data_IF_676960150910
#
_entry.id   IF_676960150910
#
_cell.length_a   1.000
_cell.length_b   1.000
_cell.length_c   1.000
_cell.angle_alpha   90.00
_cell.angle_beta   90.00
_cell.angle_gamma   90.00
#
_symmetry.space_group_name_H-M   'P 1'
#
loop_
_entity.id
_entity.type
_entity.pdbx_description
1 polymer ?
#
# COMPACT_ATOMS: atom_id res chain seq x y z
N UNK A 1 4.70 -20.41 13.48
CA UNK A 1 5.31 -19.35 12.94
C UNK A 1 4.44 -18.51 12.09
N UNK A 2 4.21 -17.37 11.93
CA UNK A 2 3.01 -16.64 11.18
C UNK A 2 3.82 -16.82 9.49
N UNK A 3 3.48 -17.25 8.70
CA UNK A 3 3.44 -17.09 7.55
C UNK A 3 3.79 -15.68 6.76
N UNK A 4 4.25 -15.17 6.66
CA UNK A 4 4.49 -13.88 6.05
C UNK A 4 4.15 -14.07 4.31
N UNK A 5 2.83 -13.58 4.35
CA UNK A 5 2.25 -13.39 3.36
C UNK A 5 3.05 -12.21 1.91
N UNK A 6 3.69 -12.99 1.11
CA UNK A 6 4.59 -12.06 0.08
C UNK A 6 3.10 -11.34 -1.13
N UNK A 7 3.43 -10.43 -1.33
CA UNK A 7 2.59 -9.37 -2.54
C UNK A 7 3.02 -9.24 -3.20
N UNK A 8 4.47 -8.37 -3.03
CA UNK A 8 5.27 -8.03 -4.35
C UNK A 8 6.84 -7.78 -4.51
N UNK A 9 7.42 -8.18 -5.41
CA UNK A 9 8.56 -7.93 -5.97
C UNK A 9 8.91 -7.01 -6.25
N UNK A 10 9.33 -6.21 -6.01
CA UNK A 10 9.79 -4.65 -6.41
C UNK A 10 11.65 -4.18 -6.43
N UNK A 11 12.31 -4.13 -7.45
CA UNK A 11 13.67 -4.01 -7.45
C UNK A 11 14.57 -5.22 -6.99
N UNK A 12 14.31 -6.01 -6.72
CA UNK A 12 14.44 -7.70 -6.32
C UNK A 12 14.45 -7.62 -5.07
N UNK A 13 13.39 -6.49 -4.18
CA UNK A 13 13.11 -6.65 -2.82
C UNK A 13 12.09 -7.25 -2.52
N UNK A 14 11.86 -8.35 -1.48
CA UNK A 14 11.16 -9.31 -1.40
C UNK A 14 9.66 -8.27 -0.12
N UNK A 15 8.76 -7.78 -1.03
CA UNK A 15 7.52 -7.02 0.54
C UNK A 15 6.50 -7.95 0.52
N UNK A 16 6.20 -7.86 1.73
CA UNK A 16 5.10 -8.82 2.62
C UNK A 16 3.95 -8.02 3.05
N UNK A 17 2.92 -8.48 3.06
CA UNK A 17 1.25 -7.87 3.69
C UNK A 17 1.83 -7.58 5.36
N UNK A 18 1.80 -6.39 5.83
CA UNK A 18 2.02 -6.30 7.04
C UNK A 18 0.52 -5.68 7.65
N UNK A 19 -0.20 -5.21 7.47
CA UNK A 19 -1.53 -4.50 7.94
C UNK A 19 -2.57 -4.21 6.57
N UNK A 20 -3.36 -4.74 6.22
CA UNK A 20 -5.03 -4.79 5.87
C UNK A 20 -5.37 -3.31 6.95
N UNK A 21 -5.70 -2.42 5.61
CA UNK A 21 -6.19 -0.71 5.98
C UNK A 21 -7.77 -1.15 5.68
N UNK A 22 -8.09 -1.22 4.63
CA UNK A 22 -9.27 -1.83 3.84
C UNK A 22 -9.46 -2.87 2.96
N UNK A 23 -10.73 -3.47 3.06
CA UNK A 23 -10.83 -4.63 2.20
C UNK A 23 -12.52 -4.26 1.80
N UNK A 24 -12.72 -4.98 0.09
CA UNK A 24 -13.77 -5.07 -0.26
C UNK A 24 -14.12 -6.30 -0.77
N UNK A 25 -15.42 -6.86 -0.05
CA UNK A 25 -16.01 -8.63 0.04
C UNK A 25 -14.82 -9.75 -0.21
N UNK A 26 -13.92 -9.13 1.33
CA UNK A 26 -12.84 -9.72 1.83
C UNK A 26 -11.25 -10.02 0.85
N UNK A 27 -11.45 -9.07 -0.16
CA UNK A 27 -9.99 -8.73 -0.91
C UNK A 27 -9.34 -7.57 -0.17
N UNK A 28 -8.27 -7.83 0.08
CA UNK A 28 -7.81 -5.94 0.23
C UNK A 28 -7.32 -5.26 -0.50
N UNK A 29 -7.76 -4.01 -0.63
CA UNK A 29 -7.79 -3.00 -1.31
C UNK A 29 -7.09 -1.69 -0.77
N UNK A 30 -6.96 -1.80 0.10
CA UNK A 30 -5.75 -1.10 0.65
C UNK A 30 -4.76 -1.21 1.68
N UNK A 31 -3.73 -1.65 1.99
CA UNK A 31 -2.95 -1.85 2.77
C UNK A 31 -1.43 -1.69 2.94
N UNK A 32 -0.59 -1.83 3.94
CA UNK A 32 0.78 -1.58 4.14
C UNK A 32 1.17 -2.96 3.99
N UNK A 33 2.71 -2.59 3.20
CA UNK A 33 3.40 -3.93 3.14
C UNK A 33 4.90 -3.45 4.13
N UNK A 34 5.62 -4.32 4.05
CA UNK A 34 6.77 -4.58 4.85
C UNK A 34 7.80 -4.83 4.31
N UNK A 35 9.24 -5.04 3.46
CA UNK A 35 10.08 -5.59 3.24
C UNK A 35 10.94 -6.46 4.44
N UNK A 36 11.82 -7.06 3.98
CA UNK A 36 12.86 -7.80 4.92
C UNK A 36 13.76 -6.72 5.47
N UNK A 37 14.22 -5.22 4.68
CA UNK A 37 14.57 -4.74 5.06
C UNK A 37 13.91 -3.24 6.04
N UNK A 38 12.81 -3.68 6.71
CA UNK A 38 12.28 -2.83 7.55
C UNK A 38 11.64 -1.36 6.39
N UNK A 39 11.78 -1.62 5.54
CA UNK A 39 11.40 -0.44 4.05
C UNK A 39 9.77 -0.65 4.33
N UNK A 40 8.65 0.57 4.37
CA UNK A 40 7.21 0.31 4.35
C UNK A 40 6.63 0.53 2.69
N UNK A 41 5.78 -0.07 2.23
CA UNK A 41 5.11 -0.05 1.08
C UNK A 41 3.57 0.20 1.37
N UNK A 42 2.92 1.48 0.79
CA UNK A 42 2.06 1.34 0.73
C UNK A 42 1.02 1.04 -0.88
N UNK A 43 0.21 -0.20 -0.59
CA UNK A 43 -0.68 -0.50 -1.62
C UNK A 43 -2.02 -0.27 -1.73
N UNK A 44 -2.48 0.15 -3.23
CA UNK A 44 -3.84 0.34 -3.62
C UNK A 44 -4.12 -0.23 -4.71
N UNK A 45 -5.04 -1.21 -4.65
CA UNK A 45 -5.75 -1.93 -5.78
C UNK A 45 -6.72 -0.98 -6.37
N UNK A 46 -6.57 -1.43 -7.76
CA UNK A 46 -6.95 -0.24 -8.87
C UNK A 46 -7.97 -1.35 -9.85
N UNK A 47 -9.04 -0.90 -9.93
CA UNK A 47 -9.88 -1.83 -10.64
C UNK A 47 -9.37 -1.60 -12.15
N UNK A 48 -9.92 -3.09 -12.81
CA UNK A 48 -9.14 -3.08 -13.90
C UNK A 48 -10.39 -4.42 -14.25
N UNK A 49 -10.86 -4.40 -15.70
CA UNK A 49 -11.76 -5.28 -15.92
C UNK A 49 -11.37 -6.54 -15.98
N UNK A 50 -9.76 -6.30 -16.40
CA UNK A 50 -8.96 -7.84 -17.32
C UNK A 50 -7.69 -8.31 -16.24
N UNK A 51 -7.04 -7.67 -15.36
CA UNK A 51 -6.19 -7.93 -14.66
C UNK A 51 -6.42 -7.47 -13.41
N UNK A 52 -5.67 -7.66 -12.52
CA UNK A 52 -4.80 -7.17 -11.11
C UNK A 52 -3.93 -6.27 -11.15
N UNK A 53 -4.37 -5.05 -10.86
CA UNK A 53 -3.27 -3.61 -10.81
C UNK A 53 -3.06 -3.23 -9.20
N UNK A 54 -2.18 -2.74 -9.05
CA UNK A 54 -1.77 -2.33 -7.92
C UNK A 54 -1.07 -0.70 -8.44
N UNK A 55 -1.14 0.04 -7.28
CA UNK A 55 -0.66 1.49 -6.83
C UNK A 55 0.10 0.66 -5.78
N UNK A 56 1.62 1.06 -5.97
CA UNK A 56 2.29 0.81 -5.05
C UNK A 56 3.54 2.02 -4.61
N UNK A 57 3.45 2.17 -3.34
CA UNK A 57 4.41 3.64 -3.16
C UNK A 57 5.43 3.16 -1.76
N UNK A 58 6.85 3.67 -1.74
CA UNK A 58 7.58 3.74 -0.56
C UNK A 58 6.42 4.44 0.61
N UNK A 59 6.87 4.76 1.70
CA UNK A 59 6.67 5.13 2.20
C UNK A 59 8.02 5.60 3.54
N UNK A 60 8.44 6.43 4.55
CA UNK A 60 9.41 6.54 5.70
C UNK A 60 7.99 5.80 6.46
N UNK A 61 9.07 5.54 8.08
CA UNK A 61 7.93 5.50 9.34
C UNK A 61 6.99 6.62 9.53
N UNK A 62 7.31 7.89 9.54
CA UNK A 62 6.67 9.33 9.90
C UNK A 62 5.07 9.11 8.94
N UNK A 63 5.59 8.59 7.65
CA UNK A 63 3.96 9.67 6.91
C UNK A 63 3.70 8.00 7.16
N UNK A 64 3.93 6.92 7.41
CA UNK A 64 2.45 5.79 7.82
C UNK A 64 2.21 6.32 8.92
N UNK A 65 2.72 7.19 10.13
CA UNK A 65 2.24 7.19 11.51
C UNK A 65 1.37 8.41 11.43
N UNK A 66 1.58 9.38 10.11
CA UNK A 66 0.68 10.62 10.02
C UNK A 66 -0.45 10.17 8.92
N UNK A 67 -0.11 9.07 8.30
CA UNK A 67 -1.42 8.54 7.54
C UNK A 67 -2.30 7.99 8.61
N UNK A 68 -1.79 6.75 9.38
CA UNK A 68 -2.93 6.02 9.96
C UNK A 68 -3.38 6.88 11.71
N UNK A 69 -2.95 8.22 11.95
CA UNK A 69 -3.80 8.95 12.95
C UNK A 69 -4.46 10.08 11.90
N UNK A 70 -4.67 9.89 10.59
CA UNK A 70 -5.80 10.97 9.98
C UNK A 70 -4.54 12.21 10.17
N UNK A 71 -3.54 12.11 9.75
CA UNK A 71 -2.86 13.70 10.21
C UNK A 71 -2.73 14.42 8.47
N UNK A 72 -2.85 13.74 7.14
CA UNK A 72 -2.44 13.54 6.25
C UNK A 72 -3.34 12.79 5.44
N UNK A 73 -4.43 12.83 4.54
CA UNK A 73 -5.11 12.93 3.47
C UNK A 73 -4.24 11.58 2.88
N UNK A 74 -5.36 10.27 2.74
CA UNK A 74 -4.55 9.10 1.74
C UNK A 74 -4.10 9.40 0.95
N UNK A 75 -5.42 10.43 0.15
CA UNK A 75 -4.25 10.85 -1.22
C UNK A 75 -3.11 11.64 -1.28
N UNK A 76 -3.05 12.29 -0.49
CA UNK A 76 -1.74 13.05 -0.40
C UNK A 76 -0.71 11.95 -0.10
N UNK A 77 -1.10 11.79 0.83
CA UNK A 77 0.56 10.32 0.61
C UNK A 77 0.96 9.81 -0.35
N UNK A 78 -0.15 9.54 -1.71
CA UNK A 78 0.48 9.13 -2.63
C UNK A 78 1.21 10.34 -3.58
N UNK A 79 0.33 11.03 -3.60
CA UNK A 79 1.06 12.65 -4.33
C UNK A 79 1.95 13.30 -3.72
N UNK A 80 2.40 12.74 -2.89
CA UNK A 80 3.74 13.78 -2.10
C UNK A 80 4.95 12.68 -2.67
N UNK A 81 4.77 11.35 -3.33
CA UNK A 81 6.08 10.59 -3.28
C UNK A 81 6.69 11.34 -5.05
N UNK A 82 7.47 10.80 -5.35
CA UNK A 82 8.52 11.18 -6.21
C UNK A 82 8.23 10.31 -7.20
N UNK A 83 7.87 9.25 -7.09
CA UNK A 83 7.36 7.86 -7.92
C UNK A 83 6.57 6.93 -7.35
N UNK A 84 5.85 5.68 -8.21
CA UNK A 84 5.45 5.13 -7.85
C UNK A 84 5.37 3.60 -8.51
N UNK A 85 5.37 2.41 -8.08
CA UNK A 85 4.94 1.03 -9.06
C UNK A 85 3.78 0.78 -9.21
N UNK A 86 3.50 0.73 -11.06
CA UNK A 86 2.65 0.28 -11.41
C UNK A 86 2.84 -1.56 -11.41
N UNK A 87 1.75 -2.33 -10.56
CA UNK A 87 2.34 -4.01 -10.45
C UNK A 87 1.04 -4.39 -11.34
N UNK A 88 1.10 -5.20 -11.84
CA UNK A 88 0.02 -5.53 -12.60
C UNK A 88 0.53 -7.34 -12.71
N UNK A 89 -0.56 -8.24 -11.84
CA UNK A 89 0.02 -9.86 -11.46
C UNK A 89 -0.15 -10.03 -12.38
N UNK A 90 0.28 -11.25 -12.23
CA UNK A 90 1.16 -12.71 -13.62
C UNK A 90 0.38 -13.66 -13.00
N UNK A 91 0.83 -14.91 -13.28
CA UNK A 91 -0.05 -16.58 -12.44
C UNK A 91 0.75 -16.86 -10.97
N UNK A 92 1.88 -15.96 -11.24
CA UNK A 92 2.74 -16.44 -10.06
C UNK A 92 3.87 -14.62 -9.74
N UNK A 93 3.87 -14.46 -8.99
CA UNK A 93 4.50 -13.41 -8.22
C UNK A 93 5.82 -12.78 -8.60
N UNK A 94 6.36 -13.96 -9.19
CA UNK A 94 7.79 -13.59 -10.11
C UNK A 94 7.45 -13.47 -11.46
N UNK A 95 6.27 -13.52 -11.94
CA UNK A 95 5.40 -13.26 -13.31
C UNK A 95 5.11 -11.67 -13.45
N UNK A 96 4.52 -11.26 -11.99
CA UNK A 96 4.24 -9.59 -11.76
C UNK A 96 5.18 -8.63 -12.89
N UNK A 97 4.43 -7.69 -13.72
CA UNK A 97 5.00 -6.83 -14.19
C UNK A 97 4.35 -5.59 -13.63
N UNK A 98 6.30 -5.14 -12.77
CA UNK A 98 6.43 -4.11 -12.16
C UNK A 98 7.29 -2.94 -12.85
N UNK A 99 6.25 -2.07 -13.26
CA UNK A 99 6.95 -0.81 -13.80
C UNK A 99 6.65 0.58 -12.81
N UNK A 100 8.22 1.03 -12.92
CA UNK A 100 7.83 2.54 -12.08
C UNK A 100 8.07 3.56 -13.00
N UNK A 101 6.73 4.38 -12.35
CA UNK A 101 6.52 5.74 -12.71
C UNK A 101 6.95 7.10 -12.03
N UNK A 102 7.11 8.10 -12.69
CA UNK A 102 6.89 9.70 -11.99
C UNK A 102 5.74 9.85 -11.55
N UNK A 103 5.37 10.24 -10.15
CA UNK A 103 4.22 10.64 -9.83
C UNK A 103 3.34 11.48 -10.41
N UNK A 104 3.17 12.64 -11.48
CA UNK A 104 2.51 13.21 -12.24
C UNK A 104 2.05 12.60 -13.22
N UNK A 105 2.40 11.11 -13.62
CA UNK A 105 1.61 9.82 -14.27
C UNK A 105 0.60 9.26 -13.35
N UNK A 106 0.84 9.34 -11.95
CA UNK A 106 -0.58 8.91 -11.47
C UNK A 106 -2.02 9.38 -11.94
N UNK A 107 -2.93 8.53 -12.20
CA UNK A 107 -4.41 8.80 -12.20
C UNK A 107 -5.30 9.47 -11.25
N UNK A 108 -5.23 10.26 -10.70
CA UNK A 108 -5.82 10.60 -9.65
C UNK A 108 -7.71 10.22 -9.37
N UNK A 109 -8.02 9.42 -10.45
CA UNK A 109 -9.63 8.96 -10.21
C UNK A 109 -9.47 7.44 -9.61
N UNK A 110 -8.19 6.69 -9.64
CA UNK A 110 -7.42 5.20 -8.94
C UNK A 110 -7.31 5.88 -7.62
N UNK A 111 -6.95 7.11 -7.34
CA UNK A 111 -6.91 7.51 -5.82
C UNK A 111 -8.22 7.60 -4.93
N UNK A 112 -7.81 7.64 -3.07
CA UNK A 112 -8.67 7.72 -2.68
C UNK A 112 -9.27 9.01 -3.03
N UNK A 113 -10.47 9.43 -2.19
CA UNK A 113 -11.32 10.39 -2.23
C UNK A 113 -10.56 11.72 -2.15
N UNK A 114 -10.31 12.75 -2.02
CA UNK A 114 -10.40 14.34 -1.87
C UNK A 114 -10.45 14.73 -1.00
N UNK A 115 -9.02 14.92 0.02
CA UNK A 115 -9.90 15.12 1.24
C UNK A 115 -9.66 14.13 2.55
N UNK A 116 -10.34 12.95 1.70
CA UNK A 116 -10.28 11.88 2.75
C UNK A 116 -9.24 11.03 4.06
N UNK A 117 -9.42 11.23 5.01
CA UNK A 117 -8.56 11.11 5.94
C UNK A 117 -8.74 9.85 6.36
N UNK A 118 -7.71 8.69 6.78
CA UNK A 118 -8.06 7.54 7.37
C UNK A 118 -8.72 7.50 8.24
N UNK A 119 -9.32 6.41 9.39
CA UNK A 119 -10.24 6.45 10.63
C UNK A 119 -9.57 4.96 11.25
N UNK A 120 -9.19 4.91 12.56
CA UNK A 120 -8.65 3.15 13.03
C UNK A 120 -10.67 3.25 13.04
N UNK A 121 -10.68 2.42 12.83
CA UNK A 121 -12.55 1.56 12.88
C UNK A 121 -12.43 0.63 13.34
N UNK A 122 -11.42 -0.42 13.36
CA UNK A 122 -10.68 -1.54 13.49
C UNK A 122 -9.94 -2.01 14.55
N UNK A 123 -10.31 -3.20 15.40
CA UNK A 123 -9.75 -3.49 16.47
C UNK A 123 -8.20 -3.67 16.00
N UNK A 124 -8.00 -4.52 15.24
CA UNK A 124 -6.91 -5.35 15.14
C UNK A 124 -5.59 -3.84 14.73
N UNK A 125 -6.37 -3.03 13.90
CA UNK A 125 -5.58 -1.54 13.27
C UNK A 125 -5.02 -0.92 14.46
N UNK A 126 -5.66 -0.19 15.71
CA UNK A 126 -5.63 0.26 16.52
C UNK A 126 -4.31 -0.49 17.63
N UNK A 127 -4.29 -1.96 17.56
CA UNK A 127 -3.40 -2.75 17.92
C UNK A 127 -2.03 -2.77 17.65
N UNK A 128 -2.27 -2.73 15.97
CA UNK A 128 -1.02 -2.39 15.01
C UNK A 128 0.08 -1.37 14.97
N UNK A 129 -0.99 -0.07 15.55
CA UNK A 129 -0.76 1.36 15.38
C UNK A 129 0.39 1.18 17.24
N UNK A 130 -0.63 0.81 18.13
CA UNK A 130 -0.26 0.88 19.33
C UNK A 130 1.63 0.10 19.55
N UNK A 131 1.66 -1.27 18.67
CA UNK A 131 2.60 -2.18 18.45
C UNK A 131 3.72 -1.01 17.99
N UNK A 132 3.55 -0.30 17.08
CA UNK A 132 4.26 0.29 15.76
C UNK A 132 4.97 1.63 16.66
N UNK A 133 4.56 2.14 17.89
CA UNK A 133 4.74 3.26 17.91
C UNK A 133 5.63 2.97 19.83
N UNK A 134 5.80 1.63 19.61
CA UNK A 134 6.38 0.96 21.22
C UNK A 134 7.41 0.91 20.85
#
# INVERSE_FOLDING_TARGET
>A
MNEKELCFIINNERIYLECILAEDDYVPIFFLCKSEHDNFYLSLRVWSETTEEYIVIKLTKEEVVDMLHGKIPMRDVFLNQKYFWKVISGDEIEKDNVTEYPIEKISKDDLPYENAYFVICRKYIREYVEKFES
#
